data_IF_616447188212
#
_entry.id   IF_616447188212
#
_cell.length_a   1.000
_cell.length_b   1.000
_cell.length_c   1.000
_cell.angle_alpha   90.00
_cell.angle_beta   90.00
_cell.angle_gamma   90.00
#
_symmetry.space_group_name_H-M   'P 1'
#
loop_
_entity.id
_entity.type
_entity.pdbx_description
1 polymer ?
#
# COMPACT_ATOMS: atom_id res chain seq x y z
N UNK A 1 38.47 -49.74 -4.73
CA UNK A 1 38.04 -48.48 -3.57
C UNK A 1 36.98 -47.67 -4.22
N UNK A 2 35.92 -47.64 -3.11
CA UNK A 2 34.71 -46.45 -3.64
C UNK A 2 34.98 -45.48 -3.45
N UNK A 3 34.50 -44.28 -4.54
CA UNK A 3 33.76 -43.07 -4.53
C UNK A 3 33.59 -42.50 -3.86
N UNK A 4 33.56 -41.60 -3.05
CA UNK A 4 32.46 -40.96 -1.80
C UNK A 4 32.25 -40.09 -2.85
N UNK A 5 31.16 -39.80 -3.17
CA UNK A 5 30.01 -38.39 -3.60
C UNK A 5 30.14 -37.29 -2.54
N UNK A 6 29.71 -36.19 -3.18
CA UNK A 6 29.91 -34.95 -2.51
C UNK A 6 28.69 -35.18 -1.62
N UNK A 7 29.12 -34.81 -0.72
CA UNK A 7 27.64 -34.35 0.81
C UNK A 7 26.90 -33.55 0.57
N UNK A 8 25.36 -33.39 0.29
CA UNK A 8 24.16 -32.65 0.18
C UNK A 8 24.41 -31.65 1.19
N UNK A 9 24.68 -29.90 0.99
CA UNK A 9 24.67 -29.15 1.86
C UNK A 9 23.12 -29.08 2.35
N UNK A 10 22.70 -28.76 3.64
CA UNK A 10 21.71 -28.58 4.32
C UNK A 10 21.25 -27.04 3.73
N UNK A 11 20.62 -26.51 2.31
CA UNK A 11 19.75 -25.29 2.63
C UNK A 11 19.59 -24.48 4.40
N UNK A 12 20.22 -24.03 4.80
CA UNK A 12 19.72 -23.69 6.27
C UNK A 12 18.54 -22.56 5.77
N UNK A 13 17.63 -22.37 5.99
CA UNK A 13 16.27 -21.85 5.94
C UNK A 13 16.10 -20.53 6.42
N UNK A 14 17.01 -19.44 5.77
CA UNK A 14 16.69 -18.07 6.18
C UNK A 14 15.10 -17.81 5.68
N UNK A 15 14.08 -17.42 6.02
CA UNK A 15 12.43 -16.45 6.13
C UNK A 15 13.36 -15.35 5.76
N UNK A 16 13.18 -14.82 4.62
CA UNK A 16 13.43 -13.89 3.99
C UNK A 16 12.33 -12.37 4.49
N UNK A 17 11.32 -13.16 5.33
CA UNK A 17 10.57 -12.06 5.84
C UNK A 17 11.19 -10.69 6.80
N UNK A 18 12.12 -10.84 7.15
CA UNK A 18 12.51 -9.63 7.97
C UNK A 18 14.05 -8.98 7.72
N UNK A 19 14.05 -7.98 6.15
CA UNK A 19 14.95 -7.05 5.98
C UNK A 19 13.94 -5.62 6.56
N UNK A 20 13.76 -5.20 7.00
CA UNK A 20 13.27 -3.98 7.54
C UNK A 20 14.23 -2.72 6.32
N UNK A 21 13.65 -1.90 5.37
CA UNK A 21 14.89 -1.30 5.06
C UNK A 21 15.27 0.01 5.99
N UNK A 22 16.23 0.32 5.57
CA UNK A 22 16.97 1.61 6.66
C UNK A 22 15.97 2.42 7.50
N UNK A 23 16.37 2.32 9.20
CA UNK A 23 15.75 3.06 9.83
C UNK A 23 15.77 4.80 9.35
N UNK A 24 14.49 5.04 8.87
CA UNK A 24 14.02 6.45 8.26
C UNK A 24 13.42 7.13 9.72
N UNK A 25 14.14 8.23 10.18
CA UNK A 25 13.07 9.44 11.01
C UNK A 25 11.81 9.67 9.53
N UNK A 26 10.95 8.95 9.52
CA UNK A 26 9.89 9.49 8.91
C UNK A 26 8.91 10.27 9.80
N UNK A 27 9.20 11.67 8.54
CA UNK A 27 8.35 12.61 9.43
C UNK A 27 7.01 12.06 9.52
N UNK A 28 6.26 11.58 10.54
CA UNK A 28 4.87 12.06 10.45
C UNK A 28 4.39 13.28 9.98
N UNK A 29 4.31 13.47 8.84
CA UNK A 29 3.68 14.91 8.52
C UNK A 29 2.46 14.93 9.56
N UNK A 30 2.14 15.03 9.87
CA UNK A 30 1.06 15.52 11.03
C UNK A 30 0.03 16.32 9.98
N UNK A 31 -0.76 15.72 9.70
CA UNK A 31 -2.10 16.33 8.86
C UNK A 31 -2.53 17.49 9.92
N UNK A 32 -2.48 18.53 9.86
CA UNK A 32 -2.89 19.79 11.06
C UNK A 32 -4.20 19.31 11.16
N UNK A 33 -4.87 18.65 11.08
CA UNK A 33 -6.29 18.26 11.56
C UNK A 33 -6.18 16.55 12.63
N UNK A 34 -7.25 17.32 13.70
CA UNK A 34 -6.88 15.84 14.83
C UNK A 34 -8.76 15.66 14.96
N UNK A 35 -8.65 14.21 14.78
CA UNK A 35 -9.97 13.60 14.28
C UNK A 35 -11.01 13.92 15.79
N UNK A 36 -11.90 14.08 15.68
CA UNK A 36 -12.77 14.18 16.98
C UNK A 36 -12.94 13.01 17.56
N UNK A 37 -13.71 12.78 19.16
CA UNK A 37 -13.69 11.33 19.68
C UNK A 37 -15.48 10.60 18.60
N UNK A 38 -16.10 11.22 18.43
CA UNK A 38 -16.56 10.49 17.18
C UNK A 38 -16.23 9.76 16.13
N UNK A 39 -15.31 10.51 15.62
CA UNK A 39 -14.72 9.77 14.41
C UNK A 39 -14.10 8.64 14.84
N UNK A 40 -13.36 8.86 15.75
CA UNK A 40 -12.04 8.09 16.29
C UNK A 40 -12.96 6.51 16.16
N UNK A 41 -14.31 6.56 17.36
CA UNK A 41 -14.90 5.41 17.98
C UNK A 41 -15.40 5.01 16.23
N UNK A 42 -15.98 5.95 15.09
CA UNK A 42 -16.08 5.49 13.83
C UNK A 42 -15.16 4.36 13.18
N UNK A 43 -13.54 5.08 13.39
CA UNK A 43 -12.41 4.55 12.44
C UNK A 43 -12.20 3.28 13.51
N UNK A 44 -12.26 2.92 14.99
CA UNK A 44 -12.04 1.87 15.44
C UNK A 44 -12.98 0.60 15.31
N UNK A 45 -14.73 1.29 14.81
CA UNK A 45 -15.72 0.26 14.53
C UNK A 45 -15.22 -0.16 12.66
N UNK A 46 -15.02 0.97 12.08
CA UNK A 46 -14.56 0.35 11.04
C UNK A 46 -13.70 -0.44 10.71
N UNK A 47 -12.72 -0.49 11.46
CA UNK A 47 -11.24 -1.30 11.16
C UNK A 47 -11.66 -2.35 11.83
N UNK A 48 -12.61 -2.30 12.63
CA UNK A 48 -13.24 -4.39 13.45
C UNK A 48 -13.89 -4.66 11.90
N UNK A 49 -15.09 -3.78 11.53
CA UNK A 49 -15.73 -4.74 10.30
C UNK A 49 -14.98 -4.85 9.29
N UNK A 50 -13.68 -4.09 9.06
CA UNK A 50 -13.01 -4.90 8.00
C UNK A 50 -12.14 -5.51 8.31
N UNK A 51 -11.31 -6.04 9.67
CA UNK A 51 -11.04 -7.38 9.87
C UNK A 51 -12.17 -8.40 10.00
N UNK A 52 -13.22 -8.34 9.96
CA UNK A 52 -14.76 -9.38 10.49
C UNK A 52 -15.02 -9.45 9.26
N UNK A 53 -15.02 -8.95 8.21
CA UNK A 53 -15.06 -9.02 6.71
C UNK A 53 -14.22 -9.97 5.95
N UNK A 54 -12.95 -9.40 6.66
CA UNK A 54 -11.79 -10.05 5.88
C UNK A 54 -11.17 -11.74 6.18
N UNK A 55 -11.72 -11.69 7.57
CA UNK A 55 -10.81 -12.39 8.61
C UNK A 55 -12.27 -13.75 7.98
N UNK A 56 -13.48 -13.69 7.58
CA UNK A 56 -14.60 -14.27 7.33
C UNK A 56 -14.57 -14.58 5.57
N UNK A 57 -13.55 -13.99 4.69
CA UNK A 57 -13.60 -13.66 3.60
C UNK A 57 -12.56 -15.01 3.35
N UNK A 58 -12.56 -15.88 1.93
CA UNK A 58 -11.34 -16.84 1.27
C UNK A 58 -10.65 -15.75 0.77
N UNK A 59 -9.81 -15.56 0.66
CA UNK A 59 -9.08 -15.15 -0.45
C UNK A 59 -7.48 -15.70 -1.07
N UNK A 60 -7.63 -15.83 -2.33
CA UNK A 60 -6.79 -16.44 -2.99
C UNK A 60 -5.68 -15.21 -3.57
N UNK A 61 -4.67 -14.87 -3.91
CA UNK A 61 -3.57 -14.06 -3.72
C UNK A 61 -2.88 -14.72 -5.01
N UNK A 62 -3.37 -14.15 -6.96
CA UNK A 62 -2.62 -14.56 -7.57
C UNK A 62 -1.42 -13.73 -7.56
N UNK A 63 0.36 -14.54 -8.53
CA UNK A 63 1.29 -13.74 -8.83
C UNK A 63 1.86 -13.42 -7.49
N UNK A 64 1.98 -13.76 -6.38
CA UNK A 64 2.31 -12.75 -5.09
C UNK A 64 3.94 -12.77 -5.17
N UNK A 65 4.29 -13.68 -5.81
CA UNK A 65 5.92 -13.51 -5.90
C UNK A 65 6.64 -12.53 -6.78
N UNK A 66 5.75 -11.48 -7.60
CA UNK A 66 6.00 -10.62 -8.51
C UNK A 66 6.83 -9.65 -7.57
N UNK A 67 6.20 -9.25 -6.00
CA UNK A 67 6.23 -8.41 -5.28
C UNK A 67 7.56 -8.60 -4.17
N UNK A 68 8.18 -9.79 -4.10
CA UNK A 68 9.30 -10.18 -3.70
C UNK A 68 10.64 -10.11 -5.07
N UNK A 69 10.05 -10.39 -6.14
CA UNK A 69 11.15 -10.27 -7.26
C UNK A 69 11.22 -8.61 -7.42
N UNK A 70 10.18 -7.74 -7.36
CA UNK A 70 10.40 -6.36 -7.51
C UNK A 70 11.58 -5.92 -6.78
N UNK A 71 11.48 -6.39 -5.46
CA UNK A 71 12.28 -5.43 -4.39
C UNK A 71 13.39 -6.24 -4.70
N UNK A 72 13.67 -7.37 -5.21
CA UNK A 72 14.75 -8.05 -5.28
C UNK A 72 15.85 -7.18 -6.39
N UNK A 73 15.38 -7.14 -7.82
CA UNK A 73 15.92 -6.71 -8.53
C UNK A 73 16.21 -5.15 -8.90
N UNK A 74 14.94 -4.64 -8.08
CA UNK A 74 14.88 -2.79 -7.96
C UNK A 74 15.00 -2.19 -7.04
N UNK A 75 14.97 -3.30 -5.86
CA UNK A 75 14.80 -2.29 -4.28
C UNK A 75 13.56 -2.03 -4.32
N UNK A 76 12.54 -2.00 -4.89
CA UNK A 76 11.22 -1.29 -4.28
C UNK A 76 10.55 -1.91 -5.72
N UNK A 77 9.00 -0.99 -5.29
CA UNK A 77 8.04 -1.17 -6.05
C UNK A 77 6.71 -0.10 -5.84
N UNK A 78 5.71 0.30 -6.83
CA UNK A 78 4.73 1.01 -6.44
C UNK A 78 3.81 -0.02 -7.08
N UNK A 79 2.65 -0.14 -5.34
CA UNK A 79 1.84 -1.23 -5.81
C UNK A 79 0.52 -0.35 -6.07
N UNK A 80 -0.18 -0.12 -7.46
CA UNK A 80 -1.38 0.27 -7.83
C UNK A 80 -2.52 -0.30 -7.76
N UNK A 81 -3.44 0.37 -6.94
CA UNK A 81 -4.83 0.05 -7.00
C UNK A 81 -6.26 1.06 -6.83
N UNK A 82 -7.03 0.95 -7.81
CA UNK A 82 -7.71 2.36 -8.04
C UNK A 82 -8.74 2.79 -6.30
N UNK A 83 -9.28 3.80 -6.62
CA UNK A 83 -9.68 3.98 -4.73
C UNK A 83 -10.88 3.31 -4.49
N UNK A 84 -11.34 2.79 -5.29
CA UNK A 84 -12.98 1.57 -5.55
C UNK A 84 -12.34 0.43 -4.18
N UNK A 85 -11.07 0.25 -4.34
CA UNK A 85 -10.83 -1.36 -3.96
C UNK A 85 -9.52 -0.86 -2.50
N UNK A 86 -9.73 -0.04 -2.50
CA UNK A 86 -8.66 0.72 -1.17
C UNK A 86 -8.98 -0.06 -0.25
N UNK A 87 -10.19 -0.25 0.60
CA UNK A 87 -10.55 -1.02 1.69
C UNK A 87 -9.95 -2.41 1.49
N UNK A 88 -10.50 -3.46 0.77
CA UNK A 88 -9.61 -4.69 0.25
C UNK A 88 -7.87 -4.78 0.24
N UNK A 89 -7.18 -3.76 -0.38
CA UNK A 89 -6.28 -3.69 -0.23
C UNK A 89 -5.47 -3.69 1.01
N UNK A 90 -5.88 -2.73 1.69
CA UNK A 90 -5.48 -2.27 3.03
C UNK A 90 -5.19 -4.17 3.71
N UNK A 91 -6.44 -4.66 3.54
CA UNK A 91 -5.88 -5.63 4.54
C UNK A 91 -5.32 -6.73 3.97
N UNK A 92 -5.27 -6.88 2.64
CA UNK A 92 -4.41 -8.12 1.53
C UNK A 92 -2.93 -7.32 1.94
N UNK A 93 -2.67 -6.55 1.91
CA UNK A 93 -1.11 -6.15 1.63
C UNK A 93 -0.65 -5.23 3.26
N UNK A 94 -1.15 -5.38 3.80
CA UNK A 94 -1.20 -5.09 5.90
C UNK A 94 0.51 -5.77 6.31
N UNK A 95 0.84 -6.87 6.25
CA UNK A 95 2.42 -7.64 6.49
C UNK A 95 3.17 -6.60 5.52
N UNK A 96 3.10 -5.91 4.45
CA UNK A 96 4.02 -5.54 3.69
C UNK A 96 4.80 -4.33 4.00
N UNK A 97 4.06 -3.28 5.52
CA UNK A 97 4.64 -2.12 5.51
C UNK A 97 4.66 -1.24 4.80
N UNK A 98 3.60 -1.04 3.86
CA UNK A 98 3.38 -0.40 2.19
C UNK A 98 3.58 1.46 3.03
N UNK A 99 4.50 2.24 2.32
CA UNK A 99 4.04 3.78 2.20
C UNK A 99 2.85 4.06 1.51
N UNK A 100 1.66 4.87 2.17
CA UNK A 100 0.75 5.03 0.65
C UNK A 100 0.84 6.76 1.14
N UNK A 101 0.34 7.37 -0.15
CA UNK A 101 0.29 8.46 -0.65
C UNK A 101 -1.40 8.86 -0.21
N UNK A 102 -1.65 10.12 0.60
CA UNK A 102 -2.67 10.26 1.20
C UNK A 102 -2.75 11.84 1.02
N UNK A 103 -4.03 12.06 1.12
CA UNK A 103 -4.59 13.88 0.86
C UNK A 103 -4.55 13.97 1.52
N UNK A 104 -4.05 15.90 2.28
CA UNK A 104 -4.03 16.28 3.47
C UNK A 104 -5.27 16.82 3.60
N UNK A 105 -6.40 16.02 3.01
CA UNK A 105 -7.47 16.69 3.57
C UNK A 105 -8.32 15.58 4.96
N UNK A 106 -9.19 16.63 5.93
CA UNK A 106 -10.04 15.86 6.66
C UNK A 106 -10.29 14.17 6.52
N UNK A 107 -10.85 13.83 5.17
CA UNK A 107 -11.16 12.74 4.56
C UNK A 107 -9.99 11.75 4.48
N UNK A 108 -8.68 12.36 4.30
CA UNK A 108 -7.69 11.48 4.25
C UNK A 108 -7.04 11.62 5.47
N UNK A 109 -7.27 12.16 6.19
CA UNK A 109 -6.94 11.66 7.70
C UNK A 109 -7.53 10.94 8.27
N UNK A 110 -8.91 10.53 8.07
CA UNK A 110 -9.83 9.23 8.53
C UNK A 110 -9.20 8.24 8.00
N UNK A 111 -9.58 8.04 6.95
CA UNK A 111 -8.33 6.82 6.01
C UNK A 111 -7.19 6.24 6.57
N UNK A 112 -6.63 7.64 6.61
CA UNK A 112 -5.03 7.25 7.44
C UNK A 112 -4.64 5.99 8.59
N UNK A 113 -5.64 7.29 9.56
CA UNK A 113 -6.35 6.20 10.70
C UNK A 113 -6.37 4.72 10.37
N UNK A 114 -7.10 4.55 9.62
CA UNK A 114 -7.57 3.22 9.28
C UNK A 114 -6.47 3.00 9.02
N UNK A 115 -5.83 2.95 7.79
CA UNK A 115 -4.53 2.14 7.18
C UNK A 115 -3.25 1.81 8.45
N UNK A 116 -3.10 3.33 9.45
CA UNK A 116 -2.55 2.90 10.17
C UNK A 116 -2.89 1.33 11.31
N UNK A 117 -3.87 1.01 11.41
CA UNK A 117 -4.21 -0.09 11.79
C UNK A 117 -3.70 -1.32 11.44
N UNK A 118 -3.33 -1.20 9.93
CA UNK A 118 -3.14 -2.05 8.84
C UNK A 118 -1.60 -2.21 8.97
N UNK A 119 -0.53 -1.32 9.54
CA UNK A 119 0.50 -1.49 9.08
C UNK A 119 0.82 -0.30 8.26
N UNK A 120 0.14 0.69 7.63
CA UNK A 120 1.20 1.69 6.60
C UNK A 120 1.26 2.66 7.23
N UNK A 121 2.12 3.06 6.73
CA UNK A 121 2.51 4.53 6.94
C UNK A 121 2.01 5.52 6.16
N UNK A 122 2.52 6.49 6.42
CA UNK A 122 1.81 7.90 4.91
C UNK A 122 2.80 9.00 4.75
N UNK A 123 2.89 9.51 3.20
CA UNK A 123 3.77 10.38 2.99
C UNK A 123 2.36 11.41 2.52
N UNK A 124 2.02 12.43 2.78
CA UNK A 124 1.13 13.68 2.84
C UNK A 124 1.33 14.35 1.64
N UNK A 125 0.04 14.84 0.87
CA UNK A 125 0.10 15.02 -0.29
C UNK A 125 -0.86 14.46 -1.37
N UNK A 126 -1.48 15.53 -2.29
CA UNK A 126 -2.04 14.92 -3.17
C UNK A 126 -2.30 16.13 -4.55
N UNK A 127 -2.63 15.68 -6.14
CA UNK A 127 -2.22 16.16 -7.18
C UNK A 127 -2.98 18.07 -7.06
N UNK A 128 -4.31 18.02 -5.62
CA UNK A 128 -4.41 19.51 -5.86
C UNK A 128 -3.53 19.64 -4.35
N UNK A 129 -2.63 19.54 -3.57
CA UNK A 129 -2.02 20.33 -2.59
C UNK A 129 -0.39 19.97 -2.41
N UNK A 130 0.10 20.46 -2.27
CA UNK A 130 1.38 19.37 -1.83
C UNK A 130 2.25 18.56 -2.84
N UNK A 131 1.32 18.14 -4.00
CA UNK A 131 1.97 17.35 -5.22
C UNK A 131 3.28 16.98 -5.39
N UNK A 132 3.61 18.33 -5.90
CA UNK A 132 5.11 18.01 -6.16
C UNK A 132 6.13 17.74 -5.11
N UNK A 133 5.84 18.55 -3.81
CA UNK A 133 6.36 17.81 -2.37
C UNK A 133 6.41 16.16 -2.50
N UNK A 134 5.23 15.91 -2.59
CA UNK A 134 4.96 14.72 -2.29
C UNK A 134 5.42 13.66 -3.51
N UNK A 135 5.35 14.23 -4.58
CA UNK A 135 5.90 13.65 -5.57
C UNK A 135 7.73 13.24 -5.52
N UNK A 136 8.24 14.62 -4.67
CA UNK A 136 9.86 14.57 -4.80
C UNK A 136 10.16 13.62 -3.72
N UNK A 137 9.28 13.64 -2.39
CA UNK A 137 9.63 12.66 -1.32
C UNK A 137 9.28 11.34 -1.29
N UNK A 138 8.29 11.18 -2.28
CA UNK A 138 7.68 9.48 -3.02
C UNK A 138 9.21 8.97 -3.49
N UNK A 139 9.70 10.11 -4.61
CA UNK A 139 10.19 9.15 -4.94
C UNK A 139 12.01 8.79 -4.41
N UNK A 140 12.41 10.10 -3.48
CA UNK A 140 13.30 9.66 -2.32
C UNK A 140 13.09 8.12 -1.73
N UNK A 141 11.82 7.87 -1.00
CA UNK A 141 11.77 6.93 -0.52
C UNK A 141 11.73 5.44 -1.47
N UNK A 142 11.34 5.61 -2.72
CA UNK A 142 10.92 4.49 -3.78
C UNK A 142 12.63 4.43 -3.68
N UNK A 143 13.21 5.21 -3.81
CA UNK A 143 14.79 5.05 -4.67
C UNK A 143 15.88 4.63 -3.00
N UNK A 144 15.13 4.24 -2.02
CA UNK A 144 15.54 3.95 -0.59
C UNK A 144 15.08 2.48 -0.30
N UNK A 145 14.71 1.82 -1.42
CA UNK A 145 13.52 0.50 -1.76
C UNK A 145 12.39 0.37 -0.39
N UNK A 146 11.56 1.13 -0.37
CA UNK A 146 10.47 1.62 -0.12
C UNK A 146 9.38 0.96 -1.22
N UNK A 147 8.02 0.61 -0.43
CA UNK A 147 6.90 -0.15 -1.13
C UNK A 147 6.10 1.11 -0.82
N UNK A 148 5.38 1.60 -1.88
CA UNK A 148 4.64 2.43 -2.20
C UNK A 148 3.17 1.88 -2.96
N UNK A 149 1.79 2.41 -1.78
CA UNK A 149 0.51 2.33 -2.26
C UNK A 149 -0.08 3.40 -2.95
N UNK A 150 -0.34 3.40 -4.17
CA UNK A 150 -0.97 4.98 -4.88
C UNK A 150 -2.31 4.19 -5.71
N UNK A 151 -3.48 5.03 -5.29
CA UNK A 151 -4.79 5.18 -5.95
C UNK A 151 -4.55 6.15 -7.01
N UNK A 152 -4.15 5.52 -8.44
CA UNK A 152 -3.88 6.50 -9.82
C UNK A 152 -4.87 7.07 -10.13
N UNK A 153 -6.01 6.85 -10.05
CA UNK A 153 -7.59 7.87 -10.12
C UNK A 153 -7.73 9.08 -9.46
N UNK A 154 -6.66 9.19 -8.05
CA UNK A 154 -6.49 10.55 -7.22
C UNK A 154 -7.94 10.32 -6.18
N UNK A 155 -7.97 11.99 -5.41
CA UNK A 155 -9.04 11.79 -3.76
C UNK A 155 -10.03 12.09 -4.40
N UNK A 156 -10.47 12.82 -6.13
CA UNK A 156 -10.94 13.44 -6.51
C UNK A 156 -11.92 12.75 -8.10
N UNK A 157 -10.85 11.40 -8.36
CA UNK A 157 -11.56 11.38 -9.39
C UNK A 157 -10.93 11.81 -11.02
N UNK A 158 -11.50 11.12 -11.56
CA UNK A 158 -12.73 10.72 -12.39
C UNK A 158 -11.95 9.32 -11.97
N UNK A 159 -13.02 8.32 -11.40
CA UNK A 159 -12.82 7.15 -11.00
C UNK A 159 -12.31 5.78 -12.36
N UNK A 160 -11.45 5.04 -12.06
CA UNK A 160 -10.89 4.55 -12.90
C UNK A 160 -10.05 4.86 -14.20
N UNK A 161 -9.89 6.36 -14.09
CA UNK A 161 -8.46 7.20 -14.90
C UNK A 161 -7.55 7.12 -14.32
N UNK A 162 -6.54 6.58 -14.49
CA UNK A 162 -5.17 6.96 -13.82
C UNK A 162 -4.40 7.86 -14.61
N UNK A 163 -4.25 9.12 -13.01
CA UNK A 163 -2.99 10.05 -13.04
C UNK A 163 -1.81 10.11 -13.66
N UNK A 164 -1.17 11.27 -14.81
CA UNK A 164 0.40 11.02 -15.04
C UNK A 164 0.94 10.69 -13.72
N UNK A 165 1.22 11.19 -12.77
CA UNK A 165 1.90 11.27 -11.52
C UNK A 165 2.13 9.79 -11.25
N UNK A 166 1.63 8.38 -11.61
CA UNK A 166 2.61 7.62 -10.86
C UNK A 166 3.19 6.93 -12.08
N UNK A 167 3.23 7.31 -13.09
CA UNK A 167 4.18 6.84 -14.42
C UNK A 167 5.33 8.21 -14.48
N UNK A 168 4.88 9.47 -14.16
CA UNK A 168 6.42 10.14 -13.71
C UNK A 168 6.96 9.59 -12.65
N UNK A 169 6.30 9.37 -10.88
CA UNK A 169 7.21 8.42 -9.74
C UNK A 169 7.61 7.37 -10.48
N UNK A 170 6.96 6.14 -11.39
CA UNK A 170 7.91 4.80 -11.66
C UNK A 170 8.74 4.71 -12.77
N UNK A 171 8.98 6.49 -13.37
CA UNK A 171 10.33 6.52 -14.18
C UNK A 171 11.14 7.26 -14.33
N UNK A 172 10.88 7.83 -12.88
CA UNK A 172 12.00 8.74 -12.23
C UNK A 172 12.73 8.20 -11.10
N UNK A 173 11.82 7.17 -10.78
CA UNK A 173 12.48 6.11 -9.47
C UNK A 173 13.13 4.94 -9.58
N UNK A 174 12.98 4.16 -11.29
CA UNK A 174 13.57 3.29 -12.03
C UNK A 174 12.92 2.04 -11.48
N UNK A 175 11.42 2.39 -10.13
CA UNK A 175 11.01 1.02 -10.02
C UNK A 175 9.29 0.40 -10.53
N UNK A 176 9.42 -0.53 -10.67
CA UNK A 176 7.96 -1.28 -11.51
C UNK A 176 7.23 -0.62 -10.62
N UNK A 177 5.86 -0.40 -11.46
CA UNK A 177 4.31 -0.14 -10.73
C UNK A 177 3.95 -1.69 -10.94
N UNK A 178 3.12 -2.49 -10.01
CA UNK A 178 2.31 -3.58 -9.64
C UNK A 178 1.13 -3.33 -9.80
N UNK A 179 -0.14 -3.17 -10.87
CA UNK A 179 -1.31 -2.86 -10.66
C UNK A 179 -1.95 -4.27 -9.76
N UNK A 180 -2.81 -3.58 -9.25
CA UNK A 180 -3.63 -4.97 -8.38
C UNK A 180 -5.17 -4.74 -8.17
N UNK A 181 -5.95 -5.36 -8.33
CA UNK A 181 -7.48 -5.61 -8.45
C UNK A 181 -8.12 -6.90 -7.83
N UNK A 182 -9.20 -6.74 -6.67
CA UNK A 182 -9.63 -8.35 -7.10
C UNK A 182 -11.37 -8.04 -7.21
N UNK A 183 -11.69 -9.52 -7.50
CA UNK A 183 -13.15 -9.71 -8.37
C UNK A 183 -13.79 -10.54 -7.07
N UNK A 184 -14.60 -10.15 -7.09
CA UNK A 184 -15.88 -10.90 -5.66
C UNK A 184 -17.00 -11.89 -6.13
N UNK A 185 -17.67 -12.70 -5.75
CA UNK A 185 -19.22 -13.43 -5.66
C UNK A 185 -20.06 -12.36 -5.51
N UNK A 186 -19.62 -12.18 -4.37
CA UNK A 186 -20.29 -10.75 -3.87
C UNK A 186 -19.91 -9.87 -3.54
N UNK A 187 -20.30 -8.41 -3.57
CA UNK A 187 -19.42 -7.16 -3.13
C UNK A 187 -20.97 -6.17 -3.05
N UNK A 188 -19.99 -5.32 -2.12
CA UNK A 188 -21.36 -3.95 -1.79
C UNK A 188 -20.58 -2.77 -2.25
N UNK A 189 -21.50 -2.12 -2.82
CA UNK A 189 -21.16 -0.91 -3.63
C UNK A 189 -21.34 0.34 -3.20
N UNK A 190 -20.80 0.76 -2.10
CA UNK A 190 -21.01 2.36 -1.73
C UNK A 190 -21.59 3.60 -2.71
N UNK A 191 -22.09 4.33 -2.16
CA UNK A 191 -22.93 5.34 -2.76
C UNK A 191 -21.69 6.43 -2.78
N UNK A 192 -20.77 6.37 -3.26
CA UNK A 192 -19.38 7.15 -3.08
C UNK A 192 -19.62 7.68 -4.87
N UNK A 193 -18.21 8.90 -5.36
CA UNK A 193 -17.71 8.96 -6.33
C UNK A 193 -16.96 7.69 -6.84
N UNK A 194 -16.16 6.96 -6.36
CA UNK A 194 -15.77 5.91 -6.36
C UNK A 194 -16.13 5.03 -6.79
N UNK A 195 -17.35 4.47 -6.04
CA UNK A 195 -18.22 3.46 -5.93
C UNK A 195 -17.20 2.12 -5.08
N UNK A 196 -16.83 2.69 -4.17
CA UNK A 196 -15.99 1.82 -2.95
C UNK A 196 -16.67 0.46 -2.69
N UNK A 197 -16.03 -0.93 -2.81
CA UNK A 197 -16.44 -2.22 -2.72
C UNK A 197 -15.92 -2.48 -1.62
N UNK A 198 -17.11 -3.46 -0.84
CA UNK A 198 -16.59 -4.31 0.41
C UNK A 198 -17.17 -5.79 0.37
#
# INVERSE_FOLDING_TARGET
>A
GPEKGPGAAQANGSNPRARQGPGMTHSNSESGYRLKKSEKVFVKLFVFLLRSIAWTSRTELENEAIIDEARRIHGGFILSTWHRDIFFSIWMFRELHLTAMISASRDGEGIFQVMRNFNFKGIRGSSNRGGTEALIETGKFLNQGGGLAIAPDGPTGPSLQSKSGIILLARDSGVPIIPWSYASKSEWLLKTWDRHRI
#
